data_IF_590493706856
#
_entry.id   IF_590493706856
#
_cell.length_a   1.000
_cell.length_b   1.000
_cell.length_c   1.000
_cell.angle_alpha   90.00
_cell.angle_beta   90.00
_cell.angle_gamma   90.00
#
_symmetry.space_group_name_H-M   'P 1'
#
loop_
_entity.id
_entity.type
_entity.pdbx_description
1 polymer ?
#
# COMPACT_ATOMS: atom_id res chain seq x y z
N UNK A 1 26.43 13.39 14.21
CA UNK A 1 26.14 14.11 12.99
C UNK A 1 24.90 13.42 11.87
N UNK A 2 24.18 14.38 11.98
CA UNK A 2 22.93 13.51 11.40
C UNK A 2 22.98 13.97 9.72
N UNK A 3 22.97 12.62 8.83
CA UNK A 3 23.29 12.92 7.72
C UNK A 3 21.87 13.01 7.41
N UNK A 4 21.86 14.42 6.65
CA UNK A 4 21.12 14.62 6.06
C UNK A 4 20.72 14.04 4.54
N UNK A 5 20.09 13.19 4.01
CA UNK A 5 20.20 13.05 2.65
C UNK A 5 18.82 13.81 2.61
N UNK A 6 19.66 14.65 1.37
CA UNK A 6 18.96 15.69 0.19
C UNK A 6 18.12 14.96 -0.49
N UNK A 7 16.63 14.81 -0.49
CA UNK A 7 15.64 13.62 -0.68
C UNK A 7 15.55 13.89 -2.83
N UNK A 8 16.14 13.48 -3.10
CA UNK A 8 15.99 13.37 -4.60
C UNK A 8 14.93 12.79 -5.23
N UNK A 9 13.70 12.46 -5.03
CA UNK A 9 12.67 11.79 -5.50
C UNK A 9 12.82 11.32 -6.78
N UNK A 10 13.29 11.34 -7.99
CA UNK A 10 14.01 11.11 -8.86
C UNK A 10 15.08 9.81 -8.80
N UNK A 11 15.68 10.06 -8.32
CA UNK A 11 16.55 8.89 -7.64
C UNK A 11 16.36 7.65 -7.49
N UNK A 12 15.23 7.67 -5.93
CA UNK A 12 14.42 6.60 -5.59
C UNK A 12 13.96 6.09 -6.41
N UNK A 13 13.46 6.48 -7.37
CA UNK A 13 12.55 5.49 -8.07
C UNK A 13 13.28 4.34 -9.30
N UNK A 14 14.70 4.75 -9.33
CA UNK A 14 15.23 3.55 -10.62
C UNK A 14 15.72 2.74 -9.54
N UNK A 15 16.17 2.80 -7.82
CA UNK A 15 16.76 1.95 -6.67
C UNK A 15 15.94 0.95 -5.96
N UNK A 16 15.20 0.30 -6.69
CA UNK A 16 14.36 -0.40 -5.55
C UNK A 16 15.42 -0.94 -3.97
N UNK A 17 16.66 -1.06 -4.00
CA UNK A 17 17.16 -1.66 -2.72
C UNK A 17 17.54 0.20 -1.68
N UNK A 18 17.77 1.51 -2.66
CA UNK A 18 17.67 2.36 -1.65
C UNK A 18 16.35 2.62 -1.44
N UNK A 19 14.90 2.50 -1.96
CA UNK A 19 13.44 2.49 -1.80
C UNK A 19 13.76 1.48 -0.66
N UNK A 20 13.99 0.33 -0.68
CA UNK A 20 13.33 -0.07 0.64
C UNK A 20 14.13 0.06 2.01
N UNK A 21 15.67 0.60 1.83
CA UNK A 21 16.04 1.26 3.18
C UNK A 21 15.70 2.44 3.46
N UNK A 22 15.28 3.15 2.80
CA UNK A 22 14.24 4.57 3.27
C UNK A 22 12.94 4.69 3.55
N UNK A 23 11.99 3.60 3.15
CA UNK A 23 10.86 2.99 3.59
C UNK A 23 10.95 2.90 5.30
N UNK A 24 12.33 1.47 5.42
CA UNK A 24 12.50 1.06 6.55
C UNK A 24 12.95 1.68 7.51
N UNK A 25 13.41 3.12 7.23
CA UNK A 25 13.93 4.52 7.60
C UNK A 25 12.58 5.18 8.66
N UNK A 26 11.40 5.23 7.55
CA UNK A 26 10.31 5.87 7.99
C UNK A 26 9.67 5.00 8.88
N UNK A 27 9.58 3.74 8.71
CA UNK A 27 8.71 2.68 9.32
C UNK A 27 9.50 2.74 10.82
N UNK A 28 10.70 3.11 10.97
CA UNK A 28 11.04 3.33 12.59
C UNK A 28 11.06 4.86 13.24
N UNK A 29 10.62 5.55 12.61
CA UNK A 29 10.33 6.68 12.65
C UNK A 29 8.55 6.80 12.81
N UNK A 30 7.65 5.63 12.13
CA UNK A 30 6.63 5.78 12.43
C UNK A 30 6.04 4.99 14.00
N UNK A 31 6.56 3.79 14.00
CA UNK A 31 6.87 2.92 14.87
C UNK A 31 8.28 2.83 15.66
N UNK A 32 8.39 3.86 17.25
CA UNK A 32 9.39 3.97 17.94
C UNK A 32 9.97 2.84 18.63
N UNK A 33 8.97 1.73 18.46
CA UNK A 33 9.00 0.30 19.41
C UNK A 33 9.06 -0.65 18.32
N UNK A 34 9.74 -0.47 16.89
CA UNK A 34 9.98 -1.33 16.17
C UNK A 34 11.17 -2.11 16.49
N UNK A 35 11.43 -2.86 16.45
CA UNK A 35 12.37 -3.89 16.96
C UNK A 35 13.33 -4.11 15.44
N UNK A 36 12.48 -4.87 14.99
CA UNK A 36 13.13 -5.53 13.40
C UNK A 36 12.39 -5.39 12.18
N UNK A 37 12.83 -5.23 10.90
CA UNK A 37 12.22 -5.57 9.74
C UNK A 37 12.74 -6.70 9.18
N UNK A 38 11.83 -7.89 8.49
CA UNK A 38 12.46 -8.44 7.52
C UNK A 38 11.29 -8.61 6.24
N UNK A 39 12.57 -8.60 5.10
CA UNK A 39 12.04 -8.72 3.91
C UNK A 39 11.71 -10.07 3.91
N UNK A 40 10.38 -10.29 3.10
CA UNK A 40 9.94 -11.54 2.39
C UNK A 40 10.50 -11.63 1.17
N UNK A 41 11.51 -12.55 1.50
CA UNK A 41 11.80 -13.28 0.14
C UNK A 41 11.11 -14.59 -0.55
N UNK A 42 10.64 -15.53 0.45
CA UNK A 42 10.18 -16.58 -0.37
C UNK A 42 8.68 -16.31 -1.19
N UNK A 43 8.74 -17.16 -2.08
CA UNK A 43 7.98 -17.16 -3.21
C UNK A 43 6.34 -17.69 -2.56
N UNK A 44 6.41 -18.08 -1.69
CA UNK A 44 5.02 -18.53 -1.06
C UNK A 44 4.38 -17.43 -0.46
N UNK A 45 5.21 -16.82 0.65
CA UNK A 45 4.33 -15.70 1.18
C UNK A 45 4.33 -14.29 0.43
N UNK A 46 5.64 -14.02 -0.75
CA UNK A 46 5.16 -12.97 -2.05
C UNK A 46 4.11 -13.06 -2.51
N UNK A 47 3.70 -14.66 -2.60
CA UNK A 47 2.07 -14.55 -2.98
C UNK A 47 0.84 -14.44 -2.55
N UNK A 48 1.41 -14.36 -1.10
CA UNK A 48 0.05 -13.70 -0.26
C UNK A 48 0.06 -12.76 -0.15
N UNK A 49 0.99 -11.34 -1.17
CA UNK A 49 1.25 -10.16 -0.82
C UNK A 49 1.63 -9.52 0.26
N UNK A 50 2.63 -10.32 0.96
CA UNK A 50 3.60 -10.00 1.98
C UNK A 50 4.81 -9.43 1.53
N UNK A 51 5.09 -8.19 1.75
CA UNK A 51 6.48 -7.98 1.12
C UNK A 51 7.36 -8.04 2.36
N UNK A 52 7.52 -7.43 3.56
CA UNK A 52 7.89 -7.26 4.98
C UNK A 52 7.09 -7.82 6.14
N UNK A 53 7.64 -8.06 7.33
CA UNK A 53 7.55 -8.39 8.56
C UNK A 53 7.93 -7.26 9.68
N UNK A 54 7.20 -6.54 10.08
CA UNK A 54 7.59 -5.36 11.36
C UNK A 54 7.07 -6.01 12.66
N UNK A 55 8.49 -6.43 13.66
CA UNK A 55 8.38 -7.01 14.64
C UNK A 55 8.81 -6.11 15.93
N UNK A 56 7.86 -6.29 16.86
CA UNK A 56 7.72 -4.89 17.62
C UNK A 56 8.68 -5.77 19.67
N UNK A 57 9.22 -4.74 19.84
CA UNK A 57 9.19 -4.90 21.35
C UNK A 57 8.18 -6.03 22.01
N UNK A 58 7.03 -5.48 22.41
CA UNK A 58 6.23 -6.28 22.65
C UNK A 58 6.12 -7.82 22.73
N UNK A 59 6.24 -7.64 21.62
CA UNK A 59 6.33 -9.10 20.57
C UNK A 59 5.44 -8.89 19.87
N UNK A 60 4.52 -8.10 19.06
CA UNK A 60 4.01 -7.94 18.40
C UNK A 60 4.69 -8.20 16.99
N UNK A 61 3.67 -9.11 15.74
CA UNK A 61 3.96 -9.05 14.48
C UNK A 61 3.35 -8.14 13.73
N UNK A 62 3.32 -7.24 12.93
CA UNK A 62 2.64 -6.88 11.78
C UNK A 62 3.10 -7.32 10.49
N UNK A 63 2.39 -7.63 9.28
CA UNK A 63 2.81 -7.85 8.02
C UNK A 63 2.63 -6.73 7.00
N UNK A 64 3.49 -6.26 6.36
CA UNK A 64 2.70 -5.08 4.78
C UNK A 64 3.01 -5.72 3.40
N UNK A 65 1.99 -5.36 2.87
CA UNK A 65 2.37 -5.48 1.29
C UNK A 65 3.00 -3.80 1.15
N UNK A 66 3.89 -3.31 0.01
CA UNK A 66 4.20 -2.16 -0.52
C UNK A 66 3.81 -1.66 -1.83
N UNK A 67 2.73 -0.47 -1.70
CA UNK A 67 2.68 -0.24 -2.91
C UNK A 67 2.70 1.37 -3.27
N UNK A 68 3.77 1.85 -4.65
CA UNK A 68 4.02 3.11 -5.09
C UNK A 68 3.43 3.59 -5.89
N UNK A 69 2.92 5.25 -5.89
CA UNK A 69 2.25 6.02 -7.00
C UNK A 69 3.13 7.00 -7.01
N UNK A 70 4.09 6.70 -7.97
CA UNK A 70 5.25 7.63 -8.57
C UNK A 70 4.82 9.27 -8.60
N UNK A 71 3.40 9.73 -8.99
CA UNK A 71 2.42 11.05 -8.74
C UNK A 71 1.96 11.05 -7.42
N UNK A 72 1.53 12.38 -7.24
CA UNK A 72 0.91 12.79 -6.03
C UNK A 72 -0.60 13.47 -6.60
N UNK A 73 -1.68 11.90 -6.70
CA UNK A 73 -2.86 12.70 -7.63
C UNK A 73 -3.67 12.81 -6.43
N UNK A 74 -3.32 12.72 -5.68
CA UNK A 74 -4.59 12.93 -4.09
C UNK A 74 -5.45 12.26 -4.09
N UNK A 75 -5.14 10.79 -4.95
CA UNK A 75 -5.83 9.36 -4.51
C UNK A 75 -5.14 8.46 -3.68
N UNK A 76 -5.79 7.62 -3.74
CA UNK A 76 -5.04 5.61 -3.23
C UNK A 76 -6.08 5.20 -4.35
N UNK A 77 -5.09 4.26 -5.68
CA UNK A 77 -5.45 3.36 -6.26
C UNK A 77 -5.95 1.84 -5.47
N UNK A 78 -6.99 1.51 -5.70
CA UNK A 78 -7.45 -0.29 -4.88
C UNK A 78 -7.63 -0.77 -5.90
N UNK A 79 -6.38 -1.72 -5.97
CA UNK A 79 -6.48 -2.83 -7.23
C UNK A 79 -7.49 -4.03 -6.45
N UNK A 80 -8.27 -4.14 -8.25
CA UNK A 80 -8.96 -4.75 -8.51
C UNK A 80 -9.21 -6.23 -9.29
N UNK A 81 -8.70 -5.84 -10.11
CA UNK A 81 -7.80 -6.99 -11.13
C UNK A 81 -6.28 -6.87 -11.13
N UNK A 82 -5.86 -7.89 -11.06
CA UNK A 82 -4.08 -8.08 -10.71
C UNK A 82 -3.84 -8.29 -12.34
N UNK A 83 -4.59 -9.35 -12.86
CA UNK A 83 -5.11 -9.84 -14.41
C UNK A 83 -5.96 -9.83 -14.89
N UNK A 84 -6.60 -8.61 -15.52
CA UNK A 84 -7.88 -8.51 -15.97
C UNK A 84 -8.11 -9.58 -17.33
N UNK A 85 -7.35 -9.68 -18.14
CA UNK A 85 -7.85 -10.90 -19.38
C UNK A 85 -8.22 -12.11 -18.54
N UNK A 86 -7.31 -12.46 -17.56
CA UNK A 86 -7.64 -13.76 -16.80
C UNK A 86 -8.79 -13.78 -15.61
N UNK A 87 -9.12 -12.74 -15.22
CA UNK A 87 -10.34 -12.19 -14.46
C UNK A 87 -9.60 -12.79 -13.03
N UNK A 88 -7.63 -12.37 -12.88
CA UNK A 88 -7.02 -12.66 -11.41
C UNK A 88 -7.70 -11.30 -10.81
N UNK A 89 -8.22 -11.16 -9.45
CA UNK A 89 -8.55 -10.53 -8.42
C UNK A 89 -7.57 -9.96 -7.96
N UNK A 90 -7.09 -8.52 -7.54
CA UNK A 90 -6.06 -7.69 -7.03
C UNK A 90 -5.84 -7.72 -5.35
N UNK A 91 -4.80 -7.42 -5.24
CA UNK A 91 -4.42 -7.37 -3.86
C UNK A 91 -5.44 -6.53 -2.72
N UNK A 92 -6.52 -5.79 -3.27
CA UNK A 92 -7.64 -5.76 -2.32
C UNK A 92 -8.56 -7.03 -1.63
N UNK A 93 -8.68 -7.65 -2.69
CA UNK A 93 -9.03 -9.17 -2.64
C UNK A 93 -8.26 -10.14 -2.38
N UNK A 94 -6.80 -10.23 -2.77
CA UNK A 94 -5.97 -11.39 -2.55
C UNK A 94 -5.02 -11.29 -1.72
N UNK A 95 -4.73 -10.48 -0.85
CA UNK A 95 -3.70 -9.68 -0.44
C UNK A 95 -3.54 -10.17 1.20
N UNK A 96 -3.14 -10.71 2.16
CA UNK A 96 -3.22 -11.34 3.41
C UNK A 96 -2.28 -10.71 4.07
N UNK A 97 -1.98 -9.42 4.18
CA UNK A 97 -1.10 -8.48 4.79
C UNK A 97 -2.07 -8.05 5.75
N UNK A 98 -1.60 -7.35 6.91
CA UNK A 98 -2.35 -6.99 7.95
C UNK A 98 -2.47 -5.36 7.43
N UNK A 99 -1.73 -4.55 6.93
CA UNK A 99 -1.67 -3.00 6.40
C UNK A 99 -0.96 -2.96 4.70
N UNK A 100 -1.34 -2.43 4.05
CA UNK A 100 -1.02 -1.61 2.98
C UNK A 100 0.03 -0.29 2.93
N UNK A 101 1.23 -0.57 2.75
CA UNK A 101 2.36 0.55 2.97
C UNK A 101 2.00 1.29 1.38
N UNK A 102 1.41 2.71 1.69
CA UNK A 102 1.48 3.20 0.08
C UNK A 102 2.20 4.34 0.29
N UNK A 103 3.07 4.66 -0.93
CA UNK A 103 4.27 5.33 -1.18
C UNK A 103 4.24 6.46 -2.10
N UNK A 104 4.32 7.76 -2.11
CA UNK A 104 4.06 8.47 -2.92
C UNK A 104 5.36 8.93 -2.78
N UNK A 105 6.48 8.81 -3.63
CA UNK A 105 7.63 9.44 -3.30
C UNK A 105 8.02 11.48 -4.13
N UNK A 106 6.65 11.02 -4.86
CA UNK A 106 6.81 12.99 -5.45
C UNK A 106 6.42 13.66 -4.60
N UNK A 107 6.03 13.61 -3.50
CA UNK A 107 5.11 14.20 -2.33
C UNK A 107 5.67 13.86 -0.73
N UNK A 108 6.39 13.11 -0.84
CA UNK A 108 7.31 12.25 0.24
C UNK A 108 5.66 12.18 1.16
N UNK A 109 4.82 11.36 0.98
CA UNK A 109 3.68 10.61 1.72
C UNK A 109 3.54 9.38 1.97
N UNK A 110 3.26 8.63 3.15
CA UNK A 110 3.37 7.55 3.44
C UNK A 110 2.17 7.13 3.66
N UNK A 111 1.13 6.34 3.70
CA UNK A 111 0.18 5.80 3.71
C UNK A 111 0.22 4.39 4.52
N UNK A 112 -0.06 3.94 5.71
CA UNK A 112 -0.25 2.98 6.42
C UNK A 112 -1.78 2.35 6.52
N UNK A 113 -2.10 1.72 5.73
CA UNK A 113 -3.49 1.66 5.84
C UNK A 113 -4.05 0.21 6.47
N UNK A 114 -4.83 -0.22 7.25
CA UNK A 114 -5.32 -1.43 7.53
C UNK A 114 -6.17 -2.00 6.92
N UNK A 115 -5.65 -2.73 6.03
CA UNK A 115 -6.49 -3.68 5.11
C UNK A 115 -7.74 -4.35 5.32
N UNK A 116 -8.10 -4.51 6.47
CA UNK A 116 -9.31 -5.37 6.93
C UNK A 116 -10.19 -3.93 7.01
N UNK A 117 -10.14 -2.85 7.47
CA UNK A 117 -10.71 -2.03 6.99
C UNK A 117 -10.65 -1.28 5.83
N UNK A 118 -9.94 -1.08 4.80
CA UNK A 118 -9.70 -0.68 3.36
C UNK A 118 -11.29 -1.92 2.51
N UNK A 119 -11.09 -2.99 3.01
CA UNK A 119 -11.83 -3.73 2.53
C UNK A 119 -12.75 -3.72 3.04
N UNK A 120 -13.53 -3.01 4.25
CA UNK A 120 -14.63 -2.66 4.89
C UNK A 120 -15.33 -1.43 3.95
N UNK A 121 -14.45 -0.81 4.04
CA UNK A 121 -15.31 0.62 3.60
C UNK A 121 -15.18 0.12 2.06
N UNK A 122 -14.17 -0.49 1.36
CA UNK A 122 -14.68 -0.33 -0.09
C UNK A 122 -16.07 -1.41 -0.26
N UNK A 123 -16.48 -2.32 0.64
CA UNK A 123 -17.66 -3.22 0.39
C UNK A 123 -18.73 -2.28 0.97
N UNK A 124 -18.92 -1.55 1.68
CA UNK A 124 -19.52 -0.76 1.89
C UNK A 124 -19.88 0.71 0.79
N UNK A 125 -19.02 0.92 0.02
CA UNK A 125 -18.95 2.30 -1.15
C UNK A 125 -19.25 1.58 -2.56
N UNK A 126 -18.69 0.43 -2.71
CA UNK A 126 -18.16 0.03 -4.37
C UNK A 126 -18.61 0.25 -5.40
N UNK A 127 -20.37 0.04 -5.05
CA UNK A 127 -21.48 0.62 -5.66
C UNK A 127 -21.56 1.91 -6.50
N UNK A 128 -21.22 3.05 -5.57
CA UNK A 128 -21.31 4.26 -5.36
C UNK A 128 -19.57 4.92 -6.08
N UNK A 129 -19.04 3.97 -5.48
CA UNK A 129 -17.23 4.15 -5.94
C UNK A 129 -17.06 3.73 -7.58
N UNK A 130 -17.39 3.01 -8.01
CA UNK A 130 -17.63 2.13 -8.94
C UNK A 130 -17.89 3.55 -10.33
N UNK A 131 -18.79 3.93 -10.14
CA UNK A 131 -19.41 4.97 -10.91
C UNK A 131 -18.78 6.25 -10.67
N UNK A 132 -18.58 6.78 -9.52
CA UNK A 132 -17.80 8.39 -9.49
C UNK A 132 -16.55 8.30 -9.39
N UNK A 133 -15.90 7.42 -9.30
CA UNK A 133 -14.29 7.45 -9.48
C UNK A 133 -13.51 6.83 -10.70
N UNK A 134 -12.76 7.20 -11.21
CA UNK A 134 -12.12 6.88 -12.30
C UNK A 134 -11.40 5.37 -12.26
N UNK A 135 -11.74 4.58 -13.28
CA UNK A 135 -10.69 3.40 -13.58
C UNK A 135 -9.48 3.62 -14.00
N UNK A 136 -8.67 3.20 -13.10
CA UNK A 136 -7.12 3.21 -13.80
C UNK A 136 -6.98 2.14 -14.33
N UNK A 137 -6.06 1.91 -15.75
CA UNK A 137 -5.53 0.82 -16.16
C UNK A 137 -3.94 0.83 -16.41
N UNK A 138 -3.63 0.07 -15.81
CA UNK A 138 -1.49 0.05 -16.53
C UNK A 138 -1.67 -1.45 -16.81
N UNK A 139 -0.83 -0.61 -18.44
CA UNK A 139 -1.38 -2.03 -19.54
C UNK A 139 0.62 -2.02 -19.62
N UNK A 140 0.83 -3.95 -18.76
CA UNK A 140 2.32 -4.76 -18.50
C UNK A 140 1.87 -5.50 -19.81
N UNK A 141 3.15 -5.84 -19.78
CA UNK A 141 3.45 -6.92 -21.13
C UNK A 141 3.20 -8.06 -20.56
N UNK A 142 1.53 -7.58 -22.08
CA UNK A 142 0.69 -9.36 -21.69
C UNK A 142 -0.25 -9.73 -20.99
N UNK A 143 -0.56 -7.95 -20.00
CA UNK A 143 -1.96 -8.14 -18.65
C UNK A 143 -1.99 -6.73 -18.71
N UNK A 144 -3.06 -6.39 -18.61
CA UNK A 144 -4.10 -5.19 -17.68
C UNK A 144 -4.22 -5.08 -16.18
N UNK A 145 -3.96 -4.60 -15.49
CA UNK A 145 -4.09 -4.27 -14.26
C UNK A 145 -5.07 -3.01 -14.11
N UNK A 146 -6.24 -3.69 -12.91
CA UNK A 146 -7.17 -2.58 -13.13
C UNK A 146 -7.72 -2.03 -11.64
N UNK A 147 -7.99 -0.91 -11.66
CA UNK A 147 -7.99 -0.09 -10.07
C UNK A 147 -8.95 1.12 -10.11
N UNK A 148 -9.62 1.70 -8.89
CA UNK A 148 -10.36 2.41 -8.67
C UNK A 148 -9.51 3.51 -7.70
N UNK A 149 -9.60 4.59 -8.66
CA UNK A 149 -8.80 5.70 -8.16
C UNK A 149 -9.84 6.46 -6.94
N UNK A 150 -9.17 6.01 -5.52
CA UNK A 150 -10.25 6.89 -4.54
C UNK A 150 -9.90 7.88 -4.01
N UNK A 151 -10.34 9.04 -3.97
CA UNK A 151 -9.54 10.17 -3.34
C UNK A 151 -9.21 9.85 -1.79
N UNK A 152 -8.07 10.19 -1.13
CA UNK A 152 -7.23 9.87 -0.22
C UNK A 152 -8.10 10.20 0.83
N UNK A 153 -8.19 11.85 0.89
CA UNK A 153 -9.57 11.41 2.42
C UNK A 153 -10.61 11.48 2.30
N UNK A 154 -11.60 10.68 0.96
CA UNK A 154 -12.59 10.27 1.21
C UNK A 154 -12.51 8.66 1.69
N UNK A 155 -11.34 8.12 0.84
CA UNK A 155 -10.94 6.68 1.92
C UNK A 155 -10.84 6.55 3.40
N UNK A 156 -9.77 7.63 3.71
CA UNK A 156 -9.75 7.96 5.05
C UNK A 156 -10.77 7.91 5.88
N UNK A 157 -11.55 8.99 5.56
CA UNK A 157 -12.56 8.83 6.01
C UNK A 157 -13.86 7.83 6.06
N UNK A 158 -13.74 7.13 5.39
CA UNK A 158 -14.97 5.42 5.26
C UNK A 158 -14.13 4.52 5.91
N UNK A 159 -12.88 4.65 6.06
CA UNK A 159 -12.00 3.78 6.50
C UNK A 159 -12.31 3.89 8.52
N UNK A 160 -12.26 5.12 8.74
CA UNK A 160 -12.48 5.55 10.15
C UNK A 160 -14.17 5.22 10.58
N UNK A 161 -15.24 5.75 9.73
CA UNK A 161 -16.36 5.04 9.90
C UNK A 161 -16.25 3.52 9.83
N UNK A 162 -15.31 2.67 9.27
CA UNK A 162 -15.40 1.41 9.47
C UNK A 162 -15.25 0.74 10.53
N UNK A 163 -14.29 1.25 11.34
CA UNK A 163 -14.14 0.70 12.95
C UNK A 163 -15.50 0.33 13.43
N UNK A 164 -16.58 1.64 13.41
CA UNK A 164 -17.67 1.70 14.03
C UNK A 164 -18.36 0.81 13.63
N UNK A 165 -19.41 -0.06 14.38
CA UNK A 165 -20.76 -0.74 14.64
C UNK A 165 -21.73 0.29 14.49
N UNK A 166 -22.56 0.79 13.87
CA UNK A 166 -23.93 1.34 13.63
C UNK A 166 -24.94 0.69 13.11
#
# INVERSE_FOLDING_TARGET
>A
MVKIHEFEPNLLYSLETEESEYLDSVYRQIFPELKDIELIETRGEQREGIDKRLYFENGAIITLEEKKRRVDYGDILLEIWSVWERRILGWLYTSHTDYISYFIPSSPKLYILPLLLVRKAWARNQELWTDQYREIQAKNEGYTTISRAILTNVLLSAIQRAHAFT
#
